data_IF_463718853249
#
_entry.id   IF_463718853249
#
_cell.length_a   1.000
_cell.length_b   1.000
_cell.length_c   1.000
_cell.angle_alpha   90.00
_cell.angle_beta   90.00
_cell.angle_gamma   90.00
#
_symmetry.space_group_name_H-M   'P 1'
#
loop_
_entity.id
_entity.type
_entity.pdbx_description
1 polymer ?
#
# COMPACT_ATOMS: atom_id res chain seq x y z
N UNK A 1 -45.38 28.29 -27.06
CA UNK A 1 -44.11 28.17 -26.33
C UNK A 1 -43.11 27.28 -27.02
N UNK A 2 -42.24 27.43 -27.77
CA UNK A 2 -41.33 26.80 -28.69
C UNK A 2 -40.13 26.61 -28.22
N UNK A 3 -39.20 25.53 -27.47
CA UNK A 3 -37.82 25.85 -26.70
C UNK A 3 -37.31 24.86 -28.14
N UNK A 4 -36.10 24.94 -28.41
CA UNK A 4 -35.23 24.29 -29.92
C UNK A 4 -34.38 23.37 -29.14
N UNK A 5 -34.42 22.46 -29.97
CA UNK A 5 -33.52 20.87 -30.31
C UNK A 5 -32.29 21.87 -31.06
N UNK A 6 -31.62 22.04 -30.33
CA UNK A 6 -29.92 21.97 -30.61
C UNK A 6 -29.36 20.79 -31.06
N UNK A 7 -29.35 20.82 -32.79
CA UNK A 7 -28.64 19.60 -33.66
C UNK A 7 -27.52 20.16 -33.88
N UNK A 8 -26.54 19.04 -33.47
CA UNK A 8 -25.37 19.30 -33.92
C UNK A 8 -25.25 18.06 -35.09
N UNK A 9 -25.05 18.57 -36.27
CA UNK A 9 -24.57 17.84 -37.43
C UNK A 9 -23.03 18.63 -37.72
N UNK A 10 -22.33 17.49 -37.29
CA UNK A 10 -20.77 17.77 -38.05
C UNK A 10 -20.53 17.17 -39.31
N UNK A 11 -20.75 17.27 -40.17
CA UNK A 11 -20.11 17.45 -41.09
C UNK A 11 -19.40 16.17 -42.04
N UNK A 12 -19.32 15.33 -42.96
CA UNK A 12 -18.49 14.45 -43.88
C UNK A 12 -17.68 14.65 -44.50
N UNK A 13 -16.26 13.98 -44.52
CA UNK A 13 -15.63 14.33 -45.70
C UNK A 13 -14.92 12.95 -45.44
N UNK A 14 -15.21 12.15 -46.36
CA UNK A 14 -14.44 10.34 -46.72
C UNK A 14 -13.09 11.01 -47.56
N UNK A 15 -11.59 11.50 -47.14
CA UNK A 15 -10.91 11.05 -47.74
C UNK A 15 -10.04 9.41 -47.38
N UNK A 16 -9.98 8.45 -48.39
CA UNK A 16 -9.10 7.47 -48.01
C UNK A 16 -7.96 7.70 -47.64
N UNK A 17 -7.15 7.78 -46.80
CA UNK A 17 -5.07 7.90 -47.09
C UNK A 17 -4.91 6.40 -47.39
N UNK A 18 -4.32 6.19 -48.53
CA UNK A 18 -3.54 5.57 -49.01
C UNK A 18 -2.10 4.88 -47.80
N UNK A 19 -2.65 3.64 -47.50
CA UNK A 19 -1.93 2.90 -46.52
C UNK A 19 -0.29 2.37 -47.23
N UNK A 20 0.55 3.20 -47.11
CA UNK A 20 2.00 3.11 -47.69
C UNK A 20 2.86 3.80 -46.63
N UNK A 21 3.41 2.63 -46.19
CA UNK A 21 4.93 2.80 -45.41
C UNK A 21 4.91 3.95 -44.00
N UNK A 22 4.10 3.46 -42.82
CA UNK A 22 4.87 3.56 -41.04
C UNK A 22 5.81 2.63 -41.48
N UNK A 23 7.31 2.99 -41.78
CA UNK A 23 8.28 2.72 -41.22
C UNK A 23 8.46 2.21 -39.29
N UNK A 24 8.65 1.19 -38.86
CA UNK A 24 9.31 0.83 -37.87
C UNK A 24 10.22 1.93 -37.11
N UNK A 25 9.95 2.90 -36.26
CA UNK A 25 10.79 3.38 -35.72
C UNK A 25 11.10 2.69 -34.90
N UNK A 26 12.38 2.21 -34.96
CA UNK A 26 13.65 1.71 -34.22
C UNK A 26 13.58 2.27 -33.07
N UNK A 27 13.24 2.67 -32.06
CA UNK A 27 13.70 2.90 -31.06
C UNK A 27 14.51 1.67 -30.20
N UNK A 28 16.24 1.52 -30.76
CA UNK A 28 17.44 0.92 -29.64
C UNK A 28 17.35 1.86 -28.73
N UNK A 29 16.64 1.81 -27.77
CA UNK A 29 16.72 1.94 -26.28
C UNK A 29 18.24 1.25 -25.79
N UNK A 30 19.38 1.67 -26.23
CA UNK A 30 20.64 1.04 -25.74
C UNK A 30 20.41 0.80 -24.14
N UNK A 31 19.71 0.05 -23.65
CA UNK A 31 20.09 -0.34 -21.67
C UNK A 31 21.52 -0.34 -21.63
N UNK A 32 22.52 -0.28 -21.99
CA UNK A 32 24.17 -0.34 -21.67
C UNK A 32 24.25 0.44 -20.07
N UNK A 33 24.66 -0.79 -19.32
CA UNK A 33 25.06 -0.52 -17.93
C UNK A 33 24.74 0.10 -16.95
N UNK A 34 23.96 -0.80 -16.06
CA UNK A 34 25.15 -0.85 -14.93
C UNK A 34 24.47 0.00 -13.85
N UNK A 35 23.88 -0.63 -12.93
CA UNK A 35 23.62 -0.43 -11.76
C UNK A 35 22.91 -1.74 -11.10
N UNK A 36 23.61 -2.73 -10.88
CA UNK A 36 23.33 -4.05 -10.27
C UNK A 36 22.80 -3.95 -8.88
N UNK A 37 22.04 -3.29 -8.34
CA UNK A 37 21.35 -2.94 -7.24
C UNK A 37 20.76 -4.24 -7.00
N UNK A 38 22.00 -4.93 -6.33
CA UNK A 38 21.56 -6.16 -5.64
C UNK A 38 21.07 -5.56 -3.93
N UNK A 39 19.55 -5.84 -4.10
CA UNK A 39 19.26 -5.81 -2.77
C UNK A 39 19.06 -7.70 -2.38
N UNK A 40 19.70 -7.39 -1.51
CA UNK A 40 19.93 -8.23 -0.33
C UNK A 40 18.60 -7.94 0.31
N UNK A 41 17.50 -8.42 -0.79
CA UNK A 41 16.40 -8.96 0.13
C UNK A 41 16.14 -10.14 0.66
N UNK A 42 17.09 -10.46 1.41
CA UNK A 42 17.49 -11.80 2.06
C UNK A 42 17.55 -11.81 3.23
N UNK A 43 16.23 -10.60 4.20
CA UNK A 43 16.65 -11.27 5.72
C UNK A 43 15.09 -10.44 5.66
N UNK A 44 14.34 -11.57 6.65
CA UNK A 44 13.28 -11.28 7.32
C UNK A 44 11.54 -11.79 6.79
N UNK A 45 11.42 -13.06 5.99
CA UNK A 45 10.10 -13.35 6.17
C UNK A 45 10.18 -15.09 6.38
N UNK A 46 11.25 -15.88 6.56
CA UNK A 46 11.39 -17.39 7.23
C UNK A 46 10.83 -16.90 8.42
N UNK A 47 9.90 -16.72 9.21
CA UNK A 47 9.76 -15.82 10.46
C UNK A 47 8.14 -16.03 10.83
N UNK A 48 7.64 -16.75 9.66
CA UNK A 48 5.61 -16.42 10.40
C UNK A 48 4.86 -18.09 10.17
N UNK A 49 5.79 -19.05 9.23
CA UNK A 49 5.17 -20.37 9.15
C UNK A 49 5.47 -21.38 10.07
N UNK A 50 6.76 -21.61 11.10
CA UNK A 50 7.26 -21.94 12.00
C UNK A 50 6.95 -21.08 13.44
N UNK A 51 6.18 -19.77 13.66
CA UNK A 51 5.85 -19.11 14.16
C UNK A 51 4.44 -18.96 15.24
N UNK A 52 3.54 -19.91 13.94
CA UNK A 52 2.27 -19.81 15.19
C UNK A 52 2.47 -21.50 15.86
N UNK A 53 2.98 -21.84 15.76
CA UNK A 53 2.98 -23.29 16.37
C UNK A 53 4.34 -23.09 17.78
N UNK A 54 5.10 -22.62 17.30
CA UNK A 54 6.44 -22.65 18.41
C UNK A 54 5.99 -21.13 19.06
N UNK A 55 5.03 -20.08 18.74
CA UNK A 55 4.85 -18.97 19.28
C UNK A 55 3.81 -19.01 20.81
N UNK A 56 3.20 -20.10 20.96
CA UNK A 56 2.52 -20.30 21.93
C UNK A 56 3.49 -21.14 22.82
N UNK A 57 4.64 -21.19 23.04
CA UNK A 57 5.67 -22.11 23.70
C UNK A 57 6.36 -20.85 24.25
N UNK A 58 6.78 -19.89 23.32
CA UNK A 58 7.98 -18.83 24.01
C UNK A 58 6.77 -17.68 24.43
N UNK A 59 5.78 -17.40 24.18
CA UNK A 59 5.39 -16.46 25.01
C UNK A 59 4.96 -17.00 26.65
N UNK A 60 5.08 -18.31 27.03
CA UNK A 60 4.73 -18.84 28.20
C UNK A 60 6.17 -18.51 28.67
N UNK A 61 7.45 -18.56 28.17
CA UNK A 61 8.45 -18.41 28.69
C UNK A 61 8.79 -17.18 29.14
N UNK A 62 8.41 -16.10 27.96
CA UNK A 62 8.84 -14.71 28.11
C UNK A 62 7.69 -14.21 29.60
N UNK A 63 6.49 -14.98 29.66
CA UNK A 63 5.75 -14.28 30.50
C UNK A 63 5.54 -14.69 31.87
N UNK A 64 6.85 -16.28 31.81
CA UNK A 64 7.23 -16.14 33.20
C UNK A 64 8.70 -15.71 33.40
N UNK A 65 9.61 -14.96 32.60
CA UNK A 65 10.51 -14.45 33.09
C UNK A 65 9.98 -12.85 32.94
N UNK A 66 8.97 -12.36 32.30
CA UNK A 66 8.55 -10.81 32.32
C UNK A 66 7.57 -10.72 34.50
N UNK A 67 7.31 -11.96 34.50
CA UNK A 67 6.47 -12.57 35.97
C UNK A 67 7.58 -12.13 37.30
N UNK A 68 8.56 -13.32 36.58
CA UNK A 68 9.47 -12.79 37.72
C UNK A 68 10.62 -11.90 38.05
N UNK A 69 10.43 -11.24 36.67
CA UNK A 69 11.24 -9.59 36.82
C UNK A 69 10.12 -8.60 37.61
N UNK A 70 9.08 -8.96 37.02
CA UNK A 70 7.89 -7.36 38.14
C UNK A 70 8.20 -7.94 39.61
N UNK A 71 7.85 -9.35 40.12
CA UNK A 71 7.98 -10.09 41.57
C UNK A 71 9.67 -9.06 42.30
N UNK A 72 11.04 -9.09 41.43
CA UNK A 72 11.74 -8.46 41.98
C UNK A 72 12.26 -6.97 41.90
N UNK A 73 11.28 -6.40 41.15
CA UNK A 73 11.44 -5.10 41.29
C UNK A 73 10.14 -4.22 42.94
N UNK A 74 9.46 -5.34 42.86
CA UNK A 74 8.62 -4.79 44.13
C UNK A 74 9.64 -4.82 45.85
N UNK A 75 10.41 -5.29 45.71
CA UNK A 75 11.20 -5.09 47.05
C UNK A 75 12.24 -3.92 47.07
N UNK A 76 12.07 -3.18 46.26
CA UNK A 76 13.10 -1.84 46.27
C UNK A 76 12.08 -0.55 46.21
N UNK A 77 11.18 -0.61 47.16
CA UNK A 77 10.37 0.76 47.52
C UNK A 77 10.59 0.93 48.71
N UNK A 78 12.04 1.30 49.43
CA UNK A 78 12.15 1.72 50.54
C UNK A 78 13.57 2.28 50.33
N UNK A 79 13.46 3.36 50.43
CA UNK A 79 14.68 4.58 50.18
C UNK A 79 15.11 5.28 48.79
N UNK A 80 14.07 6.66 48.65
CA UNK A 80 14.46 7.56 48.06
C UNK A 80 13.57 8.96 48.88
N UNK A 81 14.01 9.37 50.49
CA UNK A 81 14.87 11.06 50.75
C UNK A 81 14.33 11.89 49.76
N UNK A 82 14.13 12.61 50.43
CA UNK A 82 13.22 13.84 50.19
C UNK A 82 14.23 15.04 49.51
N UNK A 83 13.75 15.10 47.87
CA UNK A 83 14.91 16.27 47.49
C UNK A 83 14.25 17.67 47.43
N UNK A 84 14.66 18.85 47.57
CA UNK A 84 13.98 20.04 47.87
C UNK A 84 13.62 20.32 46.66
N UNK A 85 12.55 20.94 45.95
CA UNK A 85 12.01 22.27 44.92
C UNK A 85 12.89 23.20 45.55
N UNK A 86 13.74 23.47 44.90
CA UNK A 86 14.11 25.14 44.55
C UNK A 86 13.52 25.57 43.17
N UNK A 87 12.94 26.58 43.12
CA UNK A 87 11.56 27.37 42.68
C UNK A 87 12.39 28.30 42.33
N UNK A 88 12.87 28.86 41.35
CA UNK A 88 13.48 30.14 40.64
C UNK A 88 12.83 31.11 40.49
N UNK A 89 13.38 32.39 40.56
CA UNK A 89 12.47 33.82 41.19
C UNK A 89 11.99 33.99 39.36
N UNK A 90 10.58 34.81 39.82
CA UNK A 90 9.84 35.27 38.69
C UNK A 90 10.66 36.91 38.63
N UNK A 91 11.17 37.10 37.26
CA UNK A 91 11.18 38.39 37.02
C UNK A 91 10.14 38.77 36.00
N UNK A 92 9.52 39.81 36.13
CA UNK A 92 8.52 40.83 35.60
C UNK A 92 8.66 41.85 34.63
N UNK A 93 8.83 41.86 33.27
CA UNK A 93 8.79 43.07 32.26
C UNK A 93 9.36 42.48 31.18
N UNK A 94 9.10 42.11 29.84
CA UNK A 94 8.28 43.84 29.43
C UNK A 94 7.03 43.55 28.32
N UNK A 95 6.46 43.96 28.97
CA UNK A 95 4.92 44.11 27.73
C UNK A 95 5.69 44.75 26.40
N UNK A 96 5.74 44.43 25.57
CA UNK A 96 5.64 44.90 24.03
C UNK A 96 4.93 44.30 23.02
N UNK A 97 3.76 45.33 22.90
CA UNK A 97 2.61 44.68 22.13
C UNK A 97 3.27 45.32 20.89
N UNK A 98 3.55 44.54 20.19
CA UNK A 98 3.80 43.84 18.63
C UNK A 98 2.19 43.27 18.52
N UNK A 99 1.31 43.59 17.68
CA UNK A 99 0.46 43.13 17.07
C UNK A 99 0.51 41.65 16.52
N UNK A 100 -0.20 40.83 17.81
CA UNK A 100 -0.39 39.01 17.72
C UNK A 100 -1.26 39.29 16.02
N UNK A 101 -0.31 39.07 15.04
CA UNK A 101 -1.16 38.82 13.78
C UNK A 101 -1.49 37.53 14.33
N UNK A 102 -3.28 37.16 14.20
CA UNK A 102 -3.30 35.73 14.46
C UNK A 102 -3.18 34.46 13.55
N UNK A 103 -2.35 35.09 12.23
CA UNK A 103 -2.48 33.99 11.02
C UNK A 103 -1.03 33.38 11.33
N UNK A 104 -0.33 33.67 11.90
CA UNK A 104 0.79 32.45 12.20
C UNK A 104 1.06 31.84 13.82
N UNK A 105 0.66 30.63 13.58
CA UNK A 105 0.95 30.07 14.69
C UNK A 105 2.24 30.07 15.18
N UNK A 106 2.32 29.47 16.55
CA UNK A 106 3.77 29.61 17.25
C UNK A 106 4.89 29.09 16.77
N UNK A 107 6.01 29.14 16.70
CA UNK A 107 6.91 28.23 16.47
C UNK A 107 7.08 26.81 16.62
N UNK A 108 6.82 26.68 17.75
CA UNK A 108 6.45 25.68 17.98
C UNK A 108 5.45 24.56 17.47
N UNK A 109 4.25 25.13 17.28
CA UNK A 109 3.24 24.49 16.24
C UNK A 109 3.53 24.60 15.27
N UNK A 110 4.46 25.54 14.13
CA UNK A 110 4.77 24.84 12.97
C UNK A 110 5.86 23.63 13.25
N UNK A 111 6.94 23.37 13.86
CA UNK A 111 7.57 22.17 13.98
C UNK A 111 6.45 20.99 14.29
N UNK A 112 5.78 20.90 15.23
CA UNK A 112 4.22 19.81 14.89
C UNK A 112 4.04 19.15 13.59
N UNK A 113 3.61 20.60 13.13
CA UNK A 113 3.12 20.63 11.65
C UNK A 113 3.89 19.75 10.57
N UNK A 114 5.16 20.61 10.37
CA UNK A 114 6.11 19.58 9.82
C UNK A 114 6.12 18.55 10.34
N UNK A 115 6.48 17.99 10.81
CA UNK A 115 6.98 16.56 11.28
C UNK A 115 5.41 15.88 10.89
N UNK A 116 4.36 16.17 11.39
CA UNK A 116 2.96 15.48 10.62
C UNK A 116 2.53 15.21 9.12
N UNK A 117 3.31 16.40 8.63
CA UNK A 117 3.25 16.33 6.61
C UNK A 117 4.16 15.20 6.28
N UNK A 118 5.36 15.42 7.66
CA UNK A 118 6.54 14.16 6.51
C UNK A 118 6.41 12.69 7.11
N UNK A 119 5.44 12.77 8.42
CA UNK A 119 5.08 11.45 8.24
C UNK A 119 3.92 11.19 7.60
N UNK A 120 2.81 11.56 7.01
CA UNK A 120 1.50 11.50 6.29
C UNK A 120 2.35 11.62 4.67
N UNK A 121 3.55 12.25 4.23
CA UNK A 121 4.14 12.28 3.08
C UNK A 121 5.16 10.32 3.27
N UNK A 122 5.51 9.54 3.95
CA UNK A 122 6.01 9.05 4.04
C UNK A 122 5.13 7.36 4.01
N UNK A 123 4.00 7.71 4.60
CA UNK A 123 3.00 6.63 4.58
C UNK A 123 1.88 6.59 3.53
N UNK A 124 2.04 7.53 2.74
CA UNK A 124 2.22 7.59 0.89
C UNK A 124 2.96 6.97 0.58
N UNK A 125 4.36 7.10 0.51
CA UNK A 125 5.28 6.94 -0.69
C UNK A 125 5.12 4.88 -0.15
N UNK A 126 4.76 4.80 0.73
CA UNK A 126 4.73 3.37 1.99
C UNK A 126 3.64 2.65 0.97
N UNK A 127 2.38 3.66 0.71
CA UNK A 127 0.98 2.54 0.08
C UNK A 127 1.40 2.34 -1.36
N UNK A 128 2.12 3.64 -1.87
CA UNK A 128 2.39 3.51 -3.12
C UNK A 128 3.37 2.12 -3.56
N UNK A 129 4.42 1.96 -2.85
CA UNK A 129 5.67 0.99 -2.64
C UNK A 129 4.99 -0.08 -3.05
N UNK A 130 3.86 -0.36 -1.97
CA UNK A 130 3.15 -1.79 -1.49
C UNK A 130 2.36 -2.20 -3.06
N UNK A 131 1.47 -1.28 -3.84
CA UNK A 131 1.24 -1.28 -4.83
C UNK A 131 1.77 -1.77 -6.07
N UNK A 132 2.98 -0.96 -6.00
CA UNK A 132 4.31 -1.41 -6.99
C UNK A 132 4.03 -3.09 -7.00
N UNK A 133 4.66 -3.66 -5.39
CA UNK A 133 5.01 -4.93 -5.40
C UNK A 133 3.82 -5.75 -5.58
N UNK A 134 2.66 -5.25 -5.71
CA UNK A 134 1.25 -6.16 -6.14
C UNK A 134 1.44 -6.29 -7.89
N UNK A 135 1.32 -5.03 -8.46
CA UNK A 135 1.47 -5.45 -10.11
C UNK A 135 2.62 -6.11 -10.00
N UNK A 136 3.80 -6.06 -9.78
CA UNK A 136 5.52 -6.67 -10.51
C UNK A 136 5.15 -8.38 -9.37
N UNK A 137 4.09 -8.62 -8.57
CA UNK A 137 4.06 -9.96 -8.17
C UNK A 137 2.83 -10.41 -8.73
N UNK A 138 2.22 -9.97 -9.66
CA UNK A 138 1.56 -10.22 -10.68
C UNK A 138 1.80 -10.88 -11.99
N UNK A 139 2.58 -9.55 -12.49
CA UNK A 139 3.22 -10.32 -13.54
C UNK A 139 4.39 -11.20 -13.45
N UNK A 140 4.93 -11.27 -12.67
CA UNK A 140 5.92 -12.52 -12.06
C UNK A 140 4.67 -13.74 -12.55
N UNK A 141 3.67 -14.20 -11.78
CA UNK A 141 3.13 -15.20 -11.80
C UNK A 141 2.18 -15.27 -13.25
N UNK A 142 2.07 -14.44 -13.79
CA UNK A 142 1.65 -14.36 -15.31
C UNK A 142 2.41 -14.89 -16.26
N UNK A 143 4.12 -14.20 -16.18
CA UNK A 143 5.21 -15.07 -16.87
C UNK A 143 5.34 -16.54 -16.62
N UNK A 144 5.08 -16.72 -14.97
CA UNK A 144 5.69 -18.38 -14.56
C UNK A 144 4.23 -18.93 -14.89
N UNK A 145 3.17 -18.91 -14.84
CA UNK A 145 2.25 -19.68 -15.71
C UNK A 145 2.43 -19.97 -16.72
N UNK A 146 2.50 -19.01 -17.53
CA UNK A 146 2.60 -18.70 -19.26
C UNK A 146 3.98 -19.79 -19.82
N UNK A 147 5.08 -20.00 -18.80
CA UNK A 147 5.92 -20.87 -19.45
C UNK A 147 5.17 -22.01 -18.68
N UNK A 148 5.18 -22.22 -17.66
CA UNK A 148 4.85 -24.08 -17.11
C UNK A 148 3.74 -24.55 -17.43
N UNK A 149 2.51 -23.23 -17.30
CA UNK A 149 0.87 -24.13 -17.57
C UNK A 149 0.57 -24.76 -16.19
N UNK A 150 1.38 -24.60 -15.00
CA UNK A 150 1.07 -25.04 -13.90
C UNK A 150 1.41 -23.81 -12.45
N UNK A 151 1.06 -24.14 -11.74
CA UNK A 151 1.34 -23.38 -10.46
C UNK A 151 2.16 -24.16 -9.68
N UNK A 152 3.26 -23.48 -9.16
CA UNK A 152 4.32 -24.19 -8.40
C UNK A 152 4.44 -23.57 -6.81
N UNK A 153 4.49 -24.57 -5.82
CA UNK A 153 4.32 -24.40 -4.38
C UNK A 153 5.15 -22.35 -4.02
N UNK A 154 6.06 -22.20 -4.92
CA UNK A 154 6.30 -20.67 -4.52
C UNK A 154 5.27 -20.07 -5.23
N UNK A 155 4.65 -20.33 -6.55
CA UNK A 155 3.77 -19.17 -6.69
C UNK A 155 2.69 -19.24 -6.19
N UNK A 156 2.28 -20.12 -5.39
CA UNK A 156 0.75 -20.10 -4.30
C UNK A 156 1.57 -19.45 -3.32
N UNK A 157 2.97 -19.39 -3.01
CA UNK A 157 3.18 -18.53 -1.97
C UNK A 157 2.99 -16.90 -1.99
N UNK A 158 3.50 -16.65 -3.40
CA UNK A 158 3.41 -15.54 -3.69
C UNK A 158 2.14 -14.95 -4.29
N UNK A 159 1.08 -15.71 -4.70
CA UNK A 159 -0.38 -15.94 -4.55
C UNK A 159 -1.12 -15.09 -3.27
N UNK A 160 -0.51 -15.59 -2.31
CA UNK A 160 -0.87 -14.99 -0.96
C UNK A 160 -0.25 -14.14 -0.08
N UNK A 161 0.84 -13.88 -0.76
CA UNK A 161 1.41 -12.53 -0.44
C UNK A 161 0.54 -11.48 -1.33
N UNK A 162 0.17 -11.36 -2.64
CA UNK A 162 -0.56 -11.10 -3.70
C UNK A 162 -1.98 -10.49 -2.77
N UNK A 163 -2.65 -11.80 -2.84
CA UNK A 163 -3.84 -11.55 -1.35
C UNK A 163 -3.80 -10.46 -0.22
N UNK A 164 -2.79 -10.65 0.52
CA UNK A 164 -2.52 -9.77 2.06
C UNK A 164 -1.90 -8.76 1.36
N UNK A 165 -1.77 -8.08 0.83
CA UNK A 165 -0.73 -7.10 0.12
C UNK A 165 -2.42 -6.37 -0.57
N UNK A 166 -3.11 -6.59 -1.31
CA UNK A 166 -4.31 -6.12 -1.67
C UNK A 166 -5.38 -5.44 -0.63
N UNK A 167 -5.47 -7.02 0.05
CA UNK A 167 -6.31 -6.48 1.70
C UNK A 167 -5.55 -5.13 2.70
N UNK A 168 -4.26 -5.09 2.85
CA UNK A 168 -3.50 -4.00 3.05
C UNK A 168 -3.91 -2.44 2.34
N UNK A 169 -3.78 -2.61 1.06
CA UNK A 169 -3.85 -1.25 0.43
C UNK A 169 -5.61 -1.08 0.34
N UNK A 170 -6.90 -1.98 0.16
CA UNK A 170 -7.83 -1.40 0.17
C UNK A 170 -7.80 -1.52 1.91
N UNK A 171 -7.60 -1.68 2.85
CA UNK A 171 -7.81 -1.27 4.15
C UNK A 171 -6.97 0.34 4.58
N UNK A 172 -6.05 0.52 3.95
CA UNK A 172 -5.48 2.14 3.70
C UNK A 172 -6.76 2.67 3.10
N UNK A 173 -7.01 2.97 2.47
CA UNK A 173 -8.06 2.95 1.28
C UNK A 173 -9.12 3.37 1.87
N UNK A 174 -9.56 3.19 3.29
CA UNK A 174 -10.54 3.29 3.98
C UNK A 174 -11.38 1.89 3.67
N UNK A 175 -11.73 1.04 2.77
CA UNK A 175 -12.11 -0.28 3.07
C UNK A 175 -12.30 -0.71 4.15
N UNK A 176 -13.63 -1.28 4.86
CA UNK A 176 -13.33 -2.10 6.26
C UNK A 176 -13.40 -3.85 6.06
N UNK A 177 -12.74 -4.00 6.70
CA UNK A 177 -12.32 -5.62 6.82
C UNK A 177 -13.89 -6.59 6.39
N UNK A 178 -14.70 -6.31 5.65
CA UNK A 178 -15.84 -6.92 4.96
C UNK A 178 -15.19 -8.43 4.39
N UNK A 179 -15.69 -9.77 4.50
CA UNK A 179 -15.79 -10.92 3.91
C UNK A 179 -16.07 -10.68 2.42
N UNK A 180 -15.37 -10.16 1.60
CA UNK A 180 -15.62 -10.06 0.07
C UNK A 180 -16.23 -11.07 -0.47
N UNK A 181 -17.46 -11.27 -0.51
CA UNK A 181 -18.09 -12.22 -1.58
C UNK A 181 -17.95 -11.10 -2.85
N UNK A 182 -17.07 -10.93 -2.96
CA UNK A 182 -17.32 -10.05 -4.94
C UNK A 182 -17.78 -10.61 -5.60
N UNK A 183 -18.65 -10.33 -5.92
CA UNK A 183 -19.73 -10.75 -7.14
C UNK A 183 -18.59 -10.46 -8.77
N UNK A 184 -17.70 -11.16 -8.78
CA UNK A 184 -17.15 -11.71 -9.87
C UNK A 184 -18.12 -12.10 -11.07
N UNK A 185 -18.64 -11.22 -11.75
CA UNK A 185 -19.55 -11.22 -12.34
C UNK A 185 -19.06 -11.73 -13.59
N UNK A 186 -17.62 -11.48 -13.87
CA UNK A 186 -16.76 -11.59 -15.55
C UNK A 186 -15.49 -12.64 -14.86
N UNK A 187 -15.82 -13.98 -14.57
CA UNK A 187 -14.31 -14.79 -14.61
C UNK A 187 -14.27 -15.43 -15.18
N UNK A 188 -13.30 -15.41 -16.66
CA UNK A 188 -13.02 -16.10 -17.75
C UNK A 188 -12.96 -17.58 -17.10
N UNK A 189 -13.60 -18.38 -18.01
CA UNK A 189 -13.45 -19.68 -17.79
C UNK A 189 -12.48 -20.21 -18.04
N UNK A 190 -11.71 -19.80 -18.95
CA UNK A 190 -9.81 -20.37 -18.81
C UNK A 190 -9.12 -19.83 -17.77
N UNK A 191 -8.39 -20.61 -17.40
CA UNK A 191 -7.14 -20.25 -15.59
C UNK A 191 -5.99 -19.16 -16.53
N UNK A 192 -6.00 -19.25 -17.86
CA UNK A 192 -4.90 -18.20 -18.62
C UNK A 192 -5.30 -16.93 -18.44
N UNK A 193 -6.36 -17.03 -18.78
CA UNK A 193 -7.58 -15.70 -18.98
C UNK A 193 -7.29 -14.88 -17.97
N UNK A 194 -7.48 -15.62 -16.53
CA UNK A 194 -7.84 -15.11 -15.39
C UNK A 194 -6.70 -14.86 -14.98
N UNK A 195 -5.45 -14.91 -15.22
CA UNK A 195 -4.58 -14.88 -14.65
C UNK A 195 -3.52 -13.32 -15.54
N UNK A 196 -4.04 -13.47 -17.13
CA UNK A 196 -3.64 -12.25 -17.87
C UNK A 196 -4.93 -10.84 -16.86
N UNK A 197 -5.92 -11.59 -16.60
CA UNK A 197 -7.01 -10.56 -15.90
C UNK A 197 -6.45 -9.90 -14.75
N UNK A 198 -6.01 -10.89 -14.02
CA UNK A 198 -5.72 -10.51 -12.68
C UNK A 198 -4.52 -9.78 -12.60
N UNK A 199 -3.04 -9.83 -13.53
CA UNK A 199 -2.11 -8.73 -13.98
C UNK A 199 -2.65 -7.50 -14.33
N UNK A 200 -3.66 -7.33 -15.32
CA UNK A 200 -4.18 -6.40 -15.70
C UNK A 200 -5.05 -5.32 -14.78
N UNK A 201 -5.22 -6.37 -13.79
CA UNK A 201 -6.17 -5.45 -12.43
C UNK A 201 -5.63 -4.92 -11.77
N UNK A 202 -3.94 -5.54 -11.32
CA UNK A 202 -3.37 -5.20 -10.80
C UNK A 202 -2.65 -3.92 -10.56
N UNK A 203 -2.16 -4.14 -12.17
CA UNK A 203 -1.68 -2.44 -13.15
C UNK A 203 -2.55 -1.57 -12.41
N UNK A 204 -4.33 -1.70 -12.95
CA UNK A 204 -4.81 0.10 -12.89
C UNK A 204 -4.98 -0.17 -11.71
N UNK A 205 -5.04 -1.06 -10.55
CA UNK A 205 -4.65 -0.74 -8.98
C UNK A 205 -3.27 -0.06 -8.77
N UNK A 206 -2.46 -0.26 -9.13
CA UNK A 206 -1.17 0.32 -8.88
C UNK A 206 -1.69 1.97 -9.56
N UNK A 207 -2.42 2.26 -10.73
CA UNK A 207 -2.18 3.12 -11.17
C UNK A 207 -3.39 4.26 -10.12
N UNK A 208 -4.60 3.84 -9.77
CA UNK A 208 -5.45 4.24 -9.06
C UNK A 208 -4.97 4.43 -7.82
N UNK A 209 -4.11 4.03 -7.04
CA UNK A 209 -3.56 4.03 -5.88
C UNK A 209 -2.54 5.48 -6.02
N UNK A 210 -1.57 5.27 -7.16
CA UNK A 210 -1.03 6.78 -7.56
C UNK A 210 -1.42 7.90 -7.80
N UNK A 211 -2.60 7.52 -8.40
CA UNK A 211 -3.65 9.17 -8.89
C UNK A 211 -4.03 9.58 -7.83
N UNK A 212 -4.47 8.75 -6.75
CA UNK A 212 -5.00 9.09 -5.00
C UNK A 212 -4.23 9.91 -4.46
N UNK A 213 -5.16 11.32 -4.21
CA UNK A 213 -4.25 11.91 -3.17
C UNK A 213 -4.23 11.97 -1.59
N UNK A 214 -3.17 12.10 -0.96
CA UNK A 214 -2.77 11.79 0.39
C UNK A 214 -4.04 11.43 1.06
N UNK A 215 -5.28 12.63 1.16
CA UNK A 215 -6.04 12.63 2.40
C UNK A 215 -7.43 12.05 2.01
N UNK A 216 -7.16 11.37 0.55
CA UNK A 216 -8.46 11.00 0.00
C UNK A 216 -8.76 9.63 0.23
N UNK A 217 -9.90 8.94 0.67
CA UNK A 217 -10.26 7.59 0.51
C UNK A 217 -11.01 7.55 -0.93
N UNK A 218 -10.44 6.62 -1.70
CA UNK A 218 -10.72 6.28 -3.00
C UNK A 218 -11.32 4.95 -3.10
N UNK A 219 -13.06 5.34 -3.60
CA UNK A 219 -14.02 4.11 -3.73
C UNK A 219 -13.86 3.18 -4.78
N UNK A 220 -12.72 3.81 -6.11
CA UNK A 220 -12.37 3.27 -7.05
C UNK A 220 -11.27 2.16 -6.57
N UNK A 221 -10.49 2.51 -5.53
CA UNK A 221 -9.41 1.52 -5.60
C UNK A 221 -9.37 0.74 -4.58
N UNK A 222 -11.21 0.68 -3.33
CA UNK A 222 -11.80 -0.33 -2.69
C UNK A 222 -12.39 -1.25 -3.68
N UNK A 223 -12.78 -0.80 -5.09
CA UNK A 223 -13.89 -1.36 -5.26
C UNK A 223 -12.82 -2.56 -6.67
N UNK A 224 -11.67 -1.75 -6.81
CA UNK A 224 -10.37 -2.80 -7.70
C UNK A 224 -10.19 -4.02 -7.04
N UNK A 225 -9.36 -3.22 -5.60
CA UNK A 225 -8.89 -4.40 -5.12
C UNK A 225 -9.91 -5.02 -4.53
N UNK A 226 -11.34 -5.02 -4.20
CA UNK A 226 -12.21 -6.57 -4.05
C UNK A 226 -11.97 -7.08 -5.32
N UNK A 227 -12.26 -6.16 -6.22
CA UNK A 227 -12.48 -7.36 -7.95
C UNK A 227 -11.26 -8.65 -7.11
N UNK A 228 -9.73 -7.79 -7.36
CA UNK A 228 -8.84 -8.54 -7.40
C UNK A 228 -8.26 -9.36 -6.57
N UNK A 229 -8.89 -9.37 -5.16
CA UNK A 229 -9.00 -10.13 -3.88
C UNK A 229 -10.02 -11.82 -4.48
N UNK A 230 -11.27 -11.18 -4.83
CA UNK A 230 -11.98 -12.00 -5.34
C UNK A 230 -11.68 -12.99 -6.33
N UNK A 231 -10.68 -12.63 -7.71
CA UNK A 231 -10.26 -12.98 -8.31
C UNK A 231 -9.36 -13.91 -8.33
N UNK A 232 -7.91 -13.65 -7.40
CA UNK A 232 -7.29 -14.54 -6.81
C UNK A 232 -7.81 -15.88 -5.83
N UNK A 233 -8.80 -15.25 -4.72
CA UNK A 233 -9.43 -16.54 -4.35
C UNK A 233 -9.57 -17.24 -5.29
N UNK A 234 -10.12 -16.97 -6.69
CA UNK A 234 -10.92 -17.87 -7.29
C UNK A 234 -9.79 -18.73 -7.96
N UNK A 235 -8.48 -18.41 -8.70
CA UNK A 235 -7.47 -18.71 -8.67
C UNK A 235 -6.73 -19.87 -7.94
N UNK A 236 -7.02 -19.58 -6.78
CA UNK A 236 -6.43 -20.17 -5.47
C UNK A 236 -7.28 -21.99 -5.65
N UNK A 237 -8.24 -21.33 -5.73
CA UNK A 237 -9.97 -22.01 -5.27
C UNK A 237 -9.61 -23.34 -6.43
N UNK A 238 -9.19 -23.20 -7.61
CA UNK A 238 -8.99 -23.45 -8.97
C UNK A 238 -8.27 -24.74 -9.23
N UNK A 239 -6.38 -24.21 -8.17
CA UNK A 239 -5.56 -24.69 -8.03
C UNK A 239 -5.26 -26.03 -7.05
N UNK A 240 -6.04 -25.75 -6.03
CA UNK A 240 -6.38 -27.23 -5.30
C UNK A 240 -7.12 -28.09 -5.71
#
# INVERSE_FOLDING_TARGET
MIVARASCAWFTDGTPVPLSKIEPVQHRINLERGLVFSYDCSRNYEMSLLLHCRRTRSWARRGLLLGVLVLAFTASAYSQSAQPTSTPPSDPMTKDGSKDDPRFGSPEAEMRSKLAIKDEKKKYDEHVARAKEVSQIALQLSQNYETRKSFNNDDAKKLERLEKLTKRIRNDAGGADAVSDADVKDIPAEMLDRIKKLASMADELQKLVENTPRNVISAAVIDQANKLVGLIQHVRSSSR
#
